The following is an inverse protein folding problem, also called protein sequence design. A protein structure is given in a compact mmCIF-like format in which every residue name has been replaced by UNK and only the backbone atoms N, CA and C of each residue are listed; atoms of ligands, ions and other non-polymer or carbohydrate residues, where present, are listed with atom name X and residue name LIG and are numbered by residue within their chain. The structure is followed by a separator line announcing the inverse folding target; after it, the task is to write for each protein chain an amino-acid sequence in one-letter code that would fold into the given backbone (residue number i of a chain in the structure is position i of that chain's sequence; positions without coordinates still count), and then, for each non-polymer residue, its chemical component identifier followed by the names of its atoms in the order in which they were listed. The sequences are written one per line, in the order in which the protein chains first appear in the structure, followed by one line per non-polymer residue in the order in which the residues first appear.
data_IF_772954544601
#
_entry.id   IF_772954544601
#
_cell.length_a   1.000
_cell.length_b   1.000
_cell.length_c   1.000
_cell.angle_alpha   90.00
_cell.angle_beta   90.00
_cell.angle_gamma   90.00
#
_symmetry.space_group_name_H-M   'P 1'
#
loop_
_entity.id
_entity.type
_entity.pdbx_description
1 polymer ?
#
# COMPACT_ATOMS: atom_id res chain seq x y z
N UNK A 1 -26.15 -14.49 -35.19
CA UNK A 1 -24.72 -14.36 -35.15
C UNK A 1 -24.71 -14.20 -33.52
N UNK A 2 -24.86 -15.57 -32.44
CA UNK A 2 -24.46 -15.64 -31.13
C UNK A 2 -23.29 -14.94 -30.57
N UNK A 3 -23.14 -14.11 -29.59
CA UNK A 3 -21.54 -13.61 -29.14
C UNK A 3 -21.71 -14.84 -28.12
N UNK A 4 -19.95 -15.60 -28.07
CA UNK A 4 -19.57 -16.29 -27.06
C UNK A 4 -19.58 -15.66 -26.06
N UNK A 5 -20.63 -16.66 -25.20
CA UNK A 5 -19.90 -16.47 -23.46
C UNK A 5 -18.53 -16.54 -23.02
N UNK A 6 -18.06 -15.43 -22.89
CA UNK A 6 -16.83 -15.94 -21.81
C UNK A 6 -17.15 -16.72 -20.82
N UNK A 7 -16.46 -17.59 -20.36
CA UNK A 7 -16.33 -18.69 -19.44
C UNK A 7 -15.90 -17.91 -17.80
N UNK A 8 -17.12 -17.80 -17.22
CA UNK A 8 -16.33 -17.12 -15.65
C UNK A 8 -15.68 -17.89 -15.23
N UNK A 9 -14.63 -17.94 -15.43
CA UNK A 9 -13.35 -18.24 -14.25
C UNK A 9 -13.91 -18.69 -12.55
N UNK A 10 -14.72 -19.51 -12.22
CA UNK A 10 -14.81 -19.62 -11.16
C UNK A 10 -13.89 -19.51 -9.99
N UNK A 11 -14.28 -18.65 -9.23
CA UNK A 11 -12.71 -17.88 -8.00
C UNK A 11 -13.40 -18.88 -7.23
N UNK A 12 -12.72 -19.94 -7.33
CA UNK A 12 -12.28 -20.90 -5.94
C UNK A 12 -12.66 -20.49 -4.49
N UNK A 13 -13.76 -20.74 -3.95
CA UNK A 13 -13.76 -20.48 -2.68
C UNK A 13 -12.65 -20.90 -2.26
N UNK A 14 -12.39 -19.83 -1.15
CA UNK A 14 -11.32 -20.27 -0.17
C UNK A 14 -11.90 -21.29 0.85
N UNK A 15 -10.64 -22.25 0.93
CA UNK A 15 -10.77 -23.33 1.63
C UNK A 15 -11.08 -22.88 2.91
N UNK A 16 -12.17 -23.39 3.95
CA UNK A 16 -12.56 -22.81 5.31
C UNK A 16 -11.21 -23.62 6.21
N UNK A 17 -10.60 -22.83 6.71
CA UNK A 17 -9.23 -22.66 7.28
C UNK A 17 -7.75 -22.21 7.18
N UNK A 18 -7.56 -21.84 5.76
CA UNK A 18 -6.37 -20.98 5.21
C UNK A 18 -6.75 -19.49 5.72
N UNK A 19 -6.14 -18.84 6.65
CA UNK A 19 -5.77 -17.50 7.01
C UNK A 19 -5.15 -16.96 5.76
N UNK A 20 -5.99 -16.43 4.78
CA UNK A 20 -5.27 -15.34 3.66
C UNK A 20 -4.38 -14.32 4.36
N UNK A 21 -2.64 -14.49 3.70
CA UNK A 21 -1.99 -13.75 4.19
C UNK A 21 -2.20 -12.26 3.54
N UNK A 22 -2.50 -11.07 4.55
CA UNK A 22 -3.12 -10.11 4.40
C UNK A 22 -1.70 -9.15 4.58
N UNK A 23 -0.86 -9.26 3.71
CA UNK A 23 0.33 -8.92 4.10
C UNK A 23 0.39 -7.05 3.15
N UNK A 24 -0.76 -6.80 2.10
CA UNK A 24 -1.31 -5.80 1.58
C UNK A 24 -1.83 -4.86 2.59
N UNK A 25 -1.29 -3.13 1.93
CA UNK A 25 -1.77 -2.24 3.22
C UNK A 25 -2.18 -1.07 1.70
N UNK A 26 -3.29 -0.54 2.01
CA UNK A 26 -3.14 0.76 1.61
C UNK A 26 -3.21 2.17 2.36
N UNK A 27 -2.31 2.84 2.13
CA UNK A 27 -1.52 3.84 2.63
C UNK A 27 -2.74 5.27 1.91
N UNK A 28 -3.31 6.22 2.87
CA UNK A 28 -4.14 6.68 2.52
C UNK A 28 -3.65 8.42 2.74
N UNK A 29 -4.43 9.45 2.70
CA UNK A 29 -3.80 10.68 3.12
C UNK A 29 -2.36 11.28 2.78
N UNK A 30 -1.82 10.68 1.71
CA UNK A 30 -0.59 10.97 0.72
C UNK A 30 -0.47 12.19 0.15
N UNK A 31 0.16 13.26 -0.20
CA UNK A 31 0.27 14.71 -0.30
C UNK A 31 -0.09 14.08 -2.15
N UNK A 32 -0.26 14.32 -3.11
CA UNK A 32 -0.56 14.38 -4.38
C UNK A 32 0.70 14.31 -4.87
N UNK A 33 1.55 15.25 -4.37
CA UNK A 33 2.89 15.57 -4.96
C UNK A 33 3.89 14.32 -4.86
N UNK A 34 4.02 13.41 -3.91
CA UNK A 34 4.29 12.31 -3.51
C UNK A 34 4.89 11.00 -4.48
N UNK A 35 6.06 10.93 -4.75
CA UNK A 35 6.34 10.14 -5.49
C UNK A 35 6.73 8.65 -5.18
N UNK A 36 6.87 7.84 -5.68
CA UNK A 36 7.36 6.24 -5.39
C UNK A 36 8.78 6.57 -4.69
N UNK A 37 9.56 6.89 -4.53
CA UNK A 37 10.93 7.48 -4.13
C UNK A 37 10.54 8.03 -2.62
N UNK A 38 9.80 9.30 -3.13
CA UNK A 38 9.38 10.01 -1.69
C UNK A 38 8.53 8.70 -0.82
N UNK A 39 7.84 8.13 -1.16
CA UNK A 39 7.07 7.07 -0.53
C UNK A 39 7.92 6.08 -0.07
N UNK A 40 8.77 5.57 -0.50
CA UNK A 40 9.64 4.44 -0.33
C UNK A 40 11.22 5.01 1.39
N UNK A 41 10.94 6.44 1.21
CA UNK A 41 11.61 6.88 2.06
C UNK A 41 11.06 7.71 3.56
N UNK A 42 10.25 7.79 3.25
CA UNK A 42 9.14 7.68 4.49
C UNK A 42 8.83 6.51 5.00
N UNK A 43 8.70 5.43 4.56
CA UNK A 43 8.47 4.03 4.83
C UNK A 43 10.18 3.64 5.95
N UNK A 44 10.78 3.68 4.72
CA UNK A 44 12.28 3.21 5.38
C UNK A 44 12.83 4.14 6.88
N UNK A 45 12.34 5.31 6.54
CA UNK A 45 12.88 6.21 8.06
C UNK A 45 11.62 5.97 9.37
N UNK A 46 10.38 5.32 8.87
CA UNK A 46 9.89 4.25 9.91
C UNK A 46 10.08 2.99 10.18
N UNK A 47 11.35 2.64 9.71
CA UNK A 47 11.64 1.52 9.87
C UNK A 47 11.32 0.15 9.47
N UNK A 48 10.67 0.37 8.23
CA UNK A 48 9.97 -0.47 7.30
C UNK A 48 10.83 -0.70 5.93
N UNK A 49 12.64 -0.72 6.65
CA UNK A 49 13.44 -1.01 5.30
C UNK A 49 13.87 -2.22 5.47
N UNK A 50 13.53 -2.75 3.99
CA UNK A 50 14.11 -4.22 3.23
C UNK A 50 12.42 -4.93 3.86
N UNK A 51 11.23 -4.01 4.69
CA UNK A 51 10.10 -4.92 5.24
C UNK A 51 9.07 -5.11 3.75
N UNK A 52 9.19 -4.41 2.88
CA UNK A 52 7.96 -4.62 1.68
C UNK A 52 9.03 -4.63 0.88
N UNK A 53 7.90 -5.43 -0.54
CA UNK A 53 8.92 -5.90 -1.80
C UNK A 53 8.07 -5.02 -3.06
N UNK A 54 6.55 -4.78 -2.96
CA UNK A 54 6.05 -3.99 -3.72
C UNK A 54 5.30 -2.84 -3.37
N UNK A 55 5.52 -1.50 -4.29
CA UNK A 55 4.78 -0.35 -4.31
C UNK A 55 4.31 0.19 -5.41
N UNK A 56 2.58 0.33 -5.63
CA UNK A 56 2.00 0.87 -6.35
C UNK A 56 1.19 2.19 -6.12
N UNK A 57 1.37 3.33 -6.90
CA UNK A 57 1.53 4.70 -6.63
C UNK A 57 0.17 5.08 -7.96
N UNK A 58 -1.11 4.51 -7.91
CA UNK A 58 -2.12 5.40 -8.92
C UNK A 58 -1.72 6.78 -9.27
N UNK A 59 -1.37 7.12 -10.22
CA UNK A 59 -1.04 8.34 -10.66
C UNK A 59 -2.26 8.91 -11.73
N UNK A 60 -2.54 10.24 -11.92
CA UNK A 60 -3.37 10.71 -13.30
C UNK A 60 -2.41 11.12 -14.21
N UNK A 61 -2.22 10.23 -15.01
CA UNK A 61 -1.81 10.81 -16.24
C UNK A 61 -1.91 11.83 -16.28
N UNK A 62 -2.30 12.60 -16.70
CA UNK A 62 -2.10 14.32 -17.08
C UNK A 62 -1.84 15.34 -16.69
N UNK A 63 -2.25 15.19 -14.88
CA UNK A 63 -1.43 16.21 -14.17
C UNK A 63 -0.20 15.29 -13.66
N UNK A 64 0.37 14.18 -13.63
CA UNK A 64 1.28 13.46 -13.16
C UNK A 64 1.57 13.01 -11.77
N UNK A 65 0.03 13.52 -10.84
CA UNK A 65 -0.75 14.10 -9.61
C UNK A 65 -0.88 12.47 -8.98
N UNK A 66 -0.87 12.24 -7.66
CA UNK A 66 -1.07 10.85 -7.23
C UNK A 66 -2.72 11.45 -6.63
N UNK A 67 -3.52 10.10 -6.81
CA UNK A 67 -4.62 10.32 -5.70
C UNK A 67 -4.98 10.24 -4.93
N UNK A 68 -3.87 10.22 -3.88
CA UNK A 68 -3.86 10.24 -2.66
C UNK A 68 -3.46 9.26 -1.59
N UNK A 69 -3.25 7.95 -2.61
CA UNK A 69 -3.24 6.82 -2.20
C UNK A 69 -2.33 5.95 -2.81
N UNK A 70 -1.27 4.91 -1.65
CA UNK A 70 -0.26 4.08 -2.28
C UNK A 70 -1.06 2.69 -1.63
N UNK A 71 -0.66 1.89 -2.89
CA UNK A 71 -0.82 0.15 -1.91
C UNK A 71 0.63 -0.20 -1.74
N UNK A 72 0.99 -0.97 -0.69
CA UNK A 72 2.19 -1.14 -0.48
C UNK A 72 2.05 -2.99 0.53
N UNK A 73 2.73 -3.76 -0.50
CA UNK A 73 2.99 -5.29 -0.15
C UNK A 73 4.14 -5.70 0.89
N UNK A 74 4.22 -5.82 2.13
CA UNK A 74 5.23 -6.10 3.19
C UNK A 74 5.22 -7.76 3.02
N UNK A 75 6.45 -7.96 3.09
CA UNK A 75 7.19 -9.52 3.13
C UNK A 75 6.40 -10.76 3.59
N UNK A 76 5.97 -10.10 5.07
CA UNK A 76 4.79 -10.69 6.27
C UNK A 76 3.73 -10.14 6.65
N UNK A 77 2.73 -10.44 7.46
CA UNK A 77 1.68 -10.39 7.65
C UNK A 77 2.15 -9.23 9.36
N UNK A 78 3.86 -9.84 9.84
CA UNK A 78 3.77 -8.79 11.19
C UNK A 78 3.83 -7.56 10.74
N UNK A 79 4.55 -7.31 9.44
CA UNK A 79 5.22 -5.71 8.74
C UNK A 79 3.52 -5.28 8.89
N UNK A 80 3.05 -6.23 7.56
CA UNK A 80 1.57 -5.25 7.39
C UNK A 80 1.32 -4.94 8.62
N UNK A 81 0.64 -5.56 9.32
CA UNK A 81 0.08 -5.15 10.78
C UNK A 81 0.81 -4.17 11.60
N UNK A 82 1.70 -3.95 11.55
CA UNK A 82 2.94 -2.74 12.26
C UNK A 82 2.94 -1.43 11.46
N UNK A 83 2.85 -1.72 9.98
CA UNK A 83 2.12 -0.52 8.58
C UNK A 83 0.98 -0.08 9.38
N UNK A 84 0.20 -0.71 9.41
CA UNK A 84 -1.46 -0.37 9.89
C UNK A 84 -1.33 0.63 10.91
N UNK A 85 -1.01 0.04 12.22
CA UNK A 85 -0.65 0.78 13.52
C UNK A 85 0.16 1.97 13.17
N UNK A 86 1.30 2.36 12.75
CA UNK A 86 2.20 3.83 11.85
C UNK A 86 1.17 4.39 11.33
N UNK A 87 0.91 3.72 9.97
CA UNK A 87 -0.03 4.73 9.04
C UNK A 87 -1.33 4.84 9.26
N UNK A 88 -2.55 4.57 9.95
CA UNK A 88 -3.60 4.09 10.45
C UNK A 88 -3.62 5.93 11.10
N UNK A 89 -4.80 7.07 10.89
CA UNK A 89 -5.32 8.09 11.24
C UNK A 89 -4.27 8.96 11.39
N UNK A 90 -2.96 8.86 10.61
CA UNK A 90 -2.12 9.79 10.77
C UNK A 90 -2.12 10.77 9.43
N UNK A 91 -2.44 11.81 9.05
CA UNK A 91 -1.62 12.54 7.57
C UNK A 91 0.09 12.44 7.40
N UNK A 92 0.46 11.90 6.42
CA UNK A 92 1.78 11.45 6.17
C UNK A 92 2.43 12.76 6.02
N UNK A 93 1.87 14.15 6.67
CA UNK A 93 2.60 15.26 7.13
C UNK A 93 3.18 15.81 7.79
N UNK A 94 3.33 14.93 8.78
CA UNK A 94 4.23 14.77 9.97
C UNK A 94 5.50 13.91 10.37
N UNK A 95 6.62 14.27 9.28
CA UNK A 95 7.75 13.96 9.38
C UNK A 95 8.79 15.04 9.27
N UNK A 96 8.50 16.20 10.43
CA UNK A 96 9.16 16.61 10.98
C UNK A 96 9.25 16.57 12.36
N UNK A 97 10.62 16.26 12.91
CA UNK A 97 11.04 16.44 14.50
C UNK A 97 11.09 15.82 15.61
N UNK A 98 12.15 14.95 15.83
CA UNK A 98 12.26 13.89 16.88
C UNK A 98 13.39 13.78 16.82
N UNK A 99 14.22 14.53 17.35
CA UNK A 99 15.62 14.87 17.53
C UNK A 99 16.36 16.37 18.11
N UNK A 100 15.78 16.39 19.45
CA UNK A 100 16.34 17.49 20.69
C UNK A 100 15.89 17.25 21.45
N UNK A 101 16.40 16.36 22.60
CA UNK A 101 16.86 17.01 23.84
C UNK A 101 17.07 15.32 24.91
#
# INVERSE_FOLDING_TARGET
MRRPEKERKEKSSPKRGQKERLTTVMLRNLPAGYSRDMLVELMNRNGFRACFDFVYIPINFRTQAMFGYAFVNFIDEAQAMRAREVFEGRPATHASETGAS
#
